data_IF_342427560809
#
_entry.id   IF_342427560809
#
_cell.length_a   1.000
_cell.length_b   1.000
_cell.length_c   1.000
_cell.angle_alpha   90.00
_cell.angle_beta   90.00
_cell.angle_gamma   90.00
#
_symmetry.space_group_name_H-M   'P 1'
#
loop_
_entity.id
_entity.type
_entity.pdbx_description
1 polymer ?
#
# COMPACT_ATOMS: atom_id res chain seq x y z
N UNK A 1 24.16 -9.68 4.62
CA UNK A 1 24.54 -9.38 2.99
C UNK A 1 24.74 -8.15 3.20
N UNK A 2 23.75 -7.11 3.18
CA UNK A 2 24.85 -5.78 2.77
C UNK A 2 25.71 -4.82 3.43
N UNK A 3 25.74 -5.51 4.88
CA UNK A 3 26.50 -5.03 6.27
C UNK A 3 28.45 -5.46 5.60
N UNK A 4 28.31 -6.94 5.23
CA UNK A 4 29.32 -7.82 4.65
C UNK A 4 29.81 -7.06 3.63
N UNK A 5 28.54 -6.70 2.54
CA UNK A 5 29.57 -5.62 1.32
C UNK A 5 30.14 -4.47 1.76
N UNK A 6 29.55 -3.70 2.43
CA UNK A 6 30.49 -2.65 3.06
C UNK A 6 31.48 -2.94 4.22
N UNK A 7 31.40 -3.84 5.03
CA UNK A 7 32.90 -4.06 5.57
C UNK A 7 34.16 -4.28 4.61
N UNK A 8 33.85 -5.41 3.49
CA UNK A 8 34.64 -5.11 2.78
C UNK A 8 35.17 -4.02 1.71
N UNK A 9 34.18 -3.21 1.22
CA UNK A 9 34.23 -2.04 0.76
C UNK A 9 33.47 -0.80 1.24
N UNK A 10 34.94 -0.72 2.03
CA UNK A 10 33.91 0.88 3.01
C UNK A 10 33.87 2.09 2.02
N UNK A 11 35.36 2.01 1.55
CA UNK A 11 34.84 3.41 0.38
C UNK A 11 33.31 3.26 -0.36
N UNK A 12 32.74 2.33 -1.01
CA UNK A 12 31.90 2.32 -1.42
C UNK A 12 30.19 3.03 -0.41
N UNK A 13 30.70 3.04 0.88
CA UNK A 13 29.37 3.96 1.73
C UNK A 13 29.34 5.23 1.63
N UNK A 14 30.73 5.80 1.72
CA UNK A 14 30.96 7.01 1.69
C UNK A 14 31.00 7.84 0.57
N UNK A 15 31.63 7.04 -0.62
CA UNK A 15 32.25 7.61 -2.10
C UNK A 15 30.90 7.43 -3.47
N UNK A 16 30.34 6.71 -3.01
CA UNK A 16 28.91 6.38 -3.91
C UNK A 16 28.14 7.43 -3.55
N UNK A 17 27.75 7.40 -4.65
CA UNK A 17 26.56 8.86 -5.11
C UNK A 17 25.18 8.34 -4.64
N UNK A 18 24.40 9.01 -4.17
CA UNK A 18 22.91 8.03 -3.44
C UNK A 18 22.38 7.75 -4.72
N UNK A 19 21.31 6.79 -4.83
CA UNK A 19 20.81 6.36 -5.96
C UNK A 19 20.01 7.44 -6.13
N UNK A 20 19.36 7.96 -7.63
CA UNK A 20 18.35 8.65 -7.76
C UNK A 20 17.04 7.82 -7.99
N UNK A 21 16.10 8.95 -6.97
CA UNK A 21 15.07 8.79 -6.83
C UNK A 21 13.88 8.90 -8.46
N UNK A 22 13.58 7.56 -8.58
CA UNK A 22 12.55 7.46 -10.13
C UNK A 22 11.18 7.51 -9.68
N UNK A 23 10.93 8.98 -9.83
CA UNK A 23 9.53 8.79 -9.63
C UNK A 23 8.38 9.42 -11.05
N UNK A 24 6.98 8.53 -10.65
CA UNK A 24 6.12 9.27 -12.08
C UNK A 24 5.60 10.28 -11.54
N UNK A 25 5.94 11.45 -12.27
CA UNK A 25 5.14 13.30 -11.69
C UNK A 25 3.76 13.10 -12.75
N UNK A 26 3.43 11.69 -13.76
CA UNK A 26 2.36 11.91 -14.14
C UNK A 26 1.01 10.68 -13.73
N UNK A 27 1.51 10.35 -12.46
CA UNK A 27 0.24 9.33 -11.71
C UNK A 27 -0.92 10.34 -11.31
N UNK A 28 -1.73 9.85 -12.22
CA UNK A 28 -3.24 10.37 -12.16
C UNK A 28 -3.40 10.62 -10.35
N UNK A 29 -3.64 9.62 -9.72
CA UNK A 29 -4.30 9.20 -8.57
C UNK A 29 -3.63 10.31 -7.85
N UNK A 30 -1.73 10.31 -7.55
CA UNK A 30 -1.15 11.34 -6.99
C UNK A 30 -1.16 12.61 -7.33
N UNK A 31 -1.48 12.99 -8.35
CA UNK A 31 -1.72 14.52 -8.94
C UNK A 31 -2.55 14.70 -8.94
N UNK A 32 -3.85 13.98 -8.43
CA UNK A 32 -5.27 14.36 -8.09
C UNK A 32 -5.25 15.26 -6.73
N UNK A 33 -4.60 14.09 -5.89
CA UNK A 33 -4.48 14.05 -4.24
C UNK A 33 -3.84 15.80 -4.15
N UNK A 34 -2.93 15.66 -4.94
CA UNK A 34 -1.80 16.97 -4.18
C UNK A 34 -2.22 18.34 -4.87
N UNK A 35 -3.34 18.09 -5.98
CA UNK A 35 -3.87 19.72 -6.51
C UNK A 35 -5.02 19.66 -5.44
N UNK A 36 -5.59 18.85 -4.82
CA UNK A 36 -6.54 19.26 -3.87
C UNK A 36 -5.94 19.87 -2.36
N UNK A 37 -4.66 19.11 -2.31
CA UNK A 37 -3.64 19.71 -1.12
C UNK A 37 -2.95 21.08 -1.23
N UNK A 38 -2.60 21.37 -2.31
CA UNK A 38 -2.21 23.11 -2.74
C UNK A 38 -3.53 23.75 -3.23
N UNK A 39 -4.46 23.32 -3.79
CA UNK A 39 -5.70 24.39 -3.95
C UNK A 39 -5.91 24.25 -2.15
N UNK A 40 -5.75 23.50 -1.44
CA UNK A 40 -6.40 24.06 0.03
C UNK A 40 -5.15 25.03 0.80
N UNK A 41 -4.26 24.88 0.55
CA UNK A 41 -2.80 26.43 0.88
C UNK A 41 -3.27 27.46 0.48
N UNK A 42 -3.15 27.50 -1.33
CA UNK A 42 -3.49 28.67 -2.07
C UNK A 42 -4.02 28.47 -2.95
N UNK A 43 -5.12 28.97 -3.43
CA UNK A 43 -5.85 29.03 -4.20
C UNK A 43 -4.75 28.89 -5.82
N UNK A 44 -5.40 27.60 -6.53
CA UNK A 44 -4.80 27.65 -8.30
C UNK A 44 -5.20 28.19 -9.06
N UNK A 45 -3.92 29.24 -9.52
CA UNK A 45 -4.27 30.09 -10.73
C UNK A 45 -4.10 29.20 -12.00
N UNK A 46 -4.88 29.77 -13.35
CA UNK A 46 -5.22 29.15 -14.17
C UNK A 46 -3.35 29.35 -15.29
N UNK A 47 -2.83 30.44 -15.01
CA UNK A 47 -1.43 30.46 -15.53
C UNK A 47 -0.11 29.99 -14.61
N UNK A 48 -0.58 28.84 -13.69
CA UNK A 48 0.63 28.31 -12.75
C UNK A 48 1.14 27.23 -13.76
N UNK A 49 2.20 27.20 -14.18
CA UNK A 49 3.48 26.63 -14.96
C UNK A 49 3.01 25.24 -14.97
N UNK A 50 2.97 24.34 -13.75
CA UNK A 50 2.83 23.19 -13.50
C UNK A 50 1.29 22.54 -13.66
N UNK A 51 0.41 23.25 -13.56
CA UNK A 51 -0.51 23.22 -14.45
C UNK A 51 -1.19 22.74 -15.71
N UNK A 52 0.16 23.32 -16.35
CA UNK A 52 0.20 23.07 -18.12
C UNK A 52 -0.12 21.47 -18.51
N UNK A 53 0.63 20.67 -17.78
CA UNK A 53 0.69 19.43 -18.40
C UNK A 53 -1.02 18.54 -18.42
N UNK A 54 -0.68 17.58 -19.61
CA UNK A 54 -2.62 17.13 -19.36
C UNK A 54 -2.77 16.48 -18.44
N UNK A 55 -1.97 15.69 -17.88
CA UNK A 55 -2.43 14.49 -16.61
C UNK A 55 -3.39 15.87 -15.78
N UNK A 56 -1.94 17.00 -15.24
CA UNK A 56 -2.46 18.11 -14.33
C UNK A 56 -4.02 18.78 -14.72
N UNK A 57 -4.23 18.91 -15.92
CA UNK A 57 -5.61 19.44 -16.67
C UNK A 57 -6.89 18.13 -16.57
N UNK A 58 -6.58 16.91 -16.53
CA UNK A 58 -7.58 16.30 -16.26
C UNK A 58 -7.41 15.71 -14.78
N UNK A 59 -6.77 16.10 -14.12
CA UNK A 59 -6.97 15.83 -12.93
C UNK A 59 -7.75 17.08 -12.25
N UNK A 60 -7.69 18.44 -13.17
CA UNK A 60 -8.34 19.31 -12.14
C UNK A 60 -9.60 18.93 -12.69
N UNK A 61 -10.18 19.08 -13.72
CA UNK A 61 -11.53 18.60 -14.23
C UNK A 61 -12.40 17.66 -13.85
N UNK A 62 -11.62 16.42 -12.74
CA UNK A 62 -12.15 15.46 -12.26
C UNK A 62 -12.29 15.70 -11.03
N UNK A 63 -11.95 16.68 -10.55
CA UNK A 63 -11.81 16.99 -8.95
C UNK A 63 -12.65 18.22 -9.30
N UNK A 64 -12.97 19.15 -10.10
CA UNK A 64 -14.22 20.24 -10.10
C UNK A 64 -15.47 19.17 -10.34
N UNK A 65 -15.39 18.31 -11.34
CA UNK A 65 -16.77 17.19 -11.30
C UNK A 65 -17.09 16.34 -9.93
N UNK A 66 -16.32 16.14 -8.53
CA UNK A 66 -16.68 15.67 -8.15
C UNK A 66 -16.48 16.49 -6.72
N UNK A 67 -16.73 17.74 -7.50
CA UNK A 67 -17.22 19.08 -6.11
C UNK A 67 -15.96 19.16 -4.85
N UNK A 68 -15.17 18.79 -5.05
CA UNK A 68 -13.41 18.69 -4.34
C UNK A 68 -12.72 19.81 -5.02
N UNK A 69 -13.18 20.95 -5.61
CA UNK A 69 -12.64 22.06 -6.30
C UNK A 69 -13.51 22.39 -6.50
N UNK A 70 -13.79 23.71 -5.99
CA UNK A 70 -14.47 24.66 -6.68
C UNK A 70 -13.53 26.01 -7.49
N UNK A 71 -14.24 26.28 -8.80
CA UNK A 71 -13.72 27.52 -9.13
C UNK A 71 -13.84 28.77 -8.93
N UNK A 72 -13.51 29.82 -8.82
CA UNK A 72 -13.73 31.07 -8.48
C UNK A 72 -14.73 31.29 -9.75
N UNK A 73 -15.40 32.71 -8.85
CA UNK A 73 -16.45 33.22 -10.32
C UNK A 73 -16.11 33.86 -11.40
N UNK A 74 -14.69 34.54 -11.49
CA UNK A 74 -14.43 35.27 -12.43
C UNK A 74 -13.72 34.12 -13.45
N UNK A 75 -13.16 32.45 -12.78
CA UNK A 75 -12.80 31.58 -13.65
C UNK A 75 -11.55 31.27 -13.63
N UNK A 76 -10.66 32.17 -12.62
CA UNK A 76 -9.09 32.45 -12.69
C UNK A 76 -8.66 31.78 -12.01
N UNK A 77 -9.29 31.34 -11.14
CA UNK A 77 -8.55 29.94 -10.10
C UNK A 77 -9.49 28.61 -9.44
N UNK A 78 -9.59 28.23 -8.81
CA UNK A 78 -9.20 26.83 -7.98
C UNK A 78 -9.11 26.97 -6.55
N UNK A 79 -10.06 26.69 -5.82
CA UNK A 79 -10.19 26.37 -4.30
C UNK A 79 -10.77 25.30 -3.82
N UNK A 80 -10.45 24.25 -2.67
CA UNK A 80 -10.77 23.02 -1.97
C UNK A 80 -11.94 23.69 -0.87
N UNK A 81 -12.91 22.64 -1.73
CA UNK A 81 -13.96 22.55 -1.00
C UNK A 81 -13.52 21.56 0.08
N UNK A 82 -12.30 21.30 0.78
CA UNK A 82 -12.28 21.15 2.04
C UNK A 82 -11.36 21.12 2.36
N UNK A 83 -11.78 21.94 3.79
CA UNK A 83 -10.37 22.86 4.62
C UNK A 83 -8.90 21.74 4.91
N UNK A 84 -9.22 20.35 4.71
CA UNK A 84 -7.72 19.94 5.76
C UNK A 84 -8.00 18.28 4.14
N UNK A 85 -7.47 18.25 3.40
CA UNK A 85 -7.73 17.76 2.21
C UNK A 85 -6.57 16.47 2.28
N UNK A 86 -5.28 16.85 3.23
CA UNK A 86 -4.59 15.93 3.30
C UNK A 86 -4.86 15.08 4.49
N UNK A 87 -5.77 15.25 5.10
CA UNK A 87 -6.38 14.06 6.37
C UNK A 87 -7.12 12.90 5.64
N UNK A 88 -6.91 13.18 4.24
CA UNK A 88 -7.46 11.91 3.46
C UNK A 88 -6.61 11.23 2.68
N UNK A 89 -5.29 11.54 2.67
CA UNK A 89 -4.35 11.61 1.88
C UNK A 89 -2.97 10.49 2.90
N UNK A 90 -3.58 9.41 1.79
CA UNK A 90 -2.49 7.75 3.10
C UNK A 90 -1.35 7.99 1.72
N UNK A 91 -0.17 8.10 2.50
CA UNK A 91 1.62 7.92 2.06
C UNK A 91 1.66 6.57 1.85
N UNK A 92 0.79 5.77 1.88
CA UNK A 92 1.31 4.20 2.55
C UNK A 92 0.33 3.31 1.35
N UNK A 93 -0.57 3.74 1.41
CA UNK A 93 -2.23 3.08 1.03
C UNK A 93 -2.54 3.52 0.00
N UNK A 94 -3.14 2.92 -1.31
CA UNK A 94 -3.42 3.53 -2.64
C UNK A 94 -5.10 3.28 -3.02
N UNK A 95 -6.15 2.88 -1.39
CA UNK A 95 -7.16 1.96 -1.52
C UNK A 95 -8.03 3.15 -0.97
N UNK A 96 -9.34 2.68 -0.68
CA UNK A 96 -10.29 3.34 0.24
C UNK A 96 -10.03 2.24 2.04
N UNK A 97 -9.96 3.29 3.10
CA UNK A 97 -9.68 3.09 4.33
C UNK A 97 -10.89 2.35 4.78
N UNK A 98 -10.49 1.05 5.64
CA UNK A 98 -11.45 0.44 6.58
C UNK A 98 -11.84 1.30 7.86
N UNK A 99 -12.45 1.33 8.34
CA UNK A 99 -12.56 2.75 9.77
C UNK A 99 -12.86 1.58 10.96
N UNK A 100 -11.66 1.51 12.13
CA UNK A 100 -11.83 0.27 12.99
C UNK A 100 -12.49 1.03 14.45
N UNK A 101 -13.39 0.54 14.60
CA UNK A 101 -14.25 0.40 16.04
C UNK A 101 -14.38 -0.14 17.04
N UNK A 102 -13.94 0.42 18.32
CA UNK A 102 -14.45 -0.51 19.48
C UNK A 102 -15.48 -0.92 19.91
N UNK A 103 -15.85 -1.90 20.83
CA UNK A 103 -17.35 -2.31 21.02
C UNK A 103 -18.10 -1.66 21.08
N UNK A 104 -18.26 0.03 21.20
CA UNK A 104 -19.09 0.74 21.58
C UNK A 104 -19.86 1.66 20.30
N UNK A 105 -18.81 1.06 19.20
CA UNK A 105 -18.64 1.79 17.63
C UNK A 105 -18.21 3.39 17.65
N UNK A 106 -17.29 3.53 19.09
CA UNK A 106 -16.18 4.62 18.51
C UNK A 106 -15.63 4.03 17.77
N UNK A 107 -14.51 5.44 16.75
CA UNK A 107 -13.66 4.67 15.85
C UNK A 107 -12.54 5.37 17.05
N UNK A 108 -11.28 4.30 16.68
CA UNK A 108 -10.19 3.80 17.61
C UNK A 108 -8.89 4.27 16.12
N UNK A 109 -9.26 3.76 14.95
CA UNK A 109 -8.24 3.88 13.87
C UNK A 109 -8.77 3.47 12.48
N UNK A 110 -7.69 3.40 11.74
CA UNK A 110 -7.85 3.50 10.54
C UNK A 110 -7.04 2.19 9.76
N UNK A 111 -7.58 1.54 8.77
CA UNK A 111 -6.15 0.65 7.72
C UNK A 111 -6.50 0.60 6.45
N UNK A 112 -5.65 0.80 5.61
CA UNK A 112 -5.53 0.97 4.60
C UNK A 112 -6.36 -0.68 3.72
N UNK A 113 -7.96 -0.17 3.04
CA UNK A 113 -8.81 -1.59 2.19
C UNK A 113 -7.72 -3.10 2.16
N UNK A 114 -6.22 -2.96 1.31
CA UNK A 114 -5.39 -3.89 0.91
C UNK A 114 -4.78 -4.57 2.04
N UNK A 115 -4.42 -3.69 3.33
CA UNK A 115 -3.98 -4.08 4.90
C UNK A 115 -4.74 -4.40 5.33
N UNK A 116 -6.23 -4.35 5.25
CA UNK A 116 -7.52 -4.82 5.95
C UNK A 116 -7.27 -6.41 6.14
N UNK A 117 -6.99 -7.38 5.40
CA UNK A 117 -7.57 -8.60 5.54
C UNK A 117 -6.39 -9.38 5.87
N UNK A 118 -5.03 -8.25 6.01
CA UNK A 118 -3.56 -8.91 6.80
C UNK A 118 -3.22 -8.43 7.82
N UNK A 119 -4.27 -7.04 8.51
CA UNK A 119 -4.13 -7.21 9.39
C UNK A 119 -5.21 -6.47 10.52
N UNK A 120 -6.02 -6.84 10.27
CA UNK A 120 -7.42 -6.78 10.28
C UNK A 120 -8.52 -7.70 10.20
N UNK A 121 -7.92 -9.01 9.99
CA UNK A 121 -8.74 -10.17 9.35
C UNK A 121 -9.62 -10.10 11.55
N UNK A 122 -10.81 -11.03 11.34
CA UNK A 122 -10.92 -12.00 12.23
C UNK A 122 -10.01 -12.96 13.52
N UNK A 123 -9.74 -12.20 14.20
CA UNK A 123 -8.92 -13.00 15.72
C UNK A 123 -7.59 -12.29 15.49
N UNK A 124 -7.20 -11.16 14.53
CA UNK A 124 -5.96 -9.97 14.98
C UNK A 124 -5.92 -9.36 15.89
N UNK A 125 -4.87 -9.34 16.51
CA UNK A 125 -4.46 -8.54 17.71
C UNK A 125 -4.28 -6.84 16.93
N UNK A 126 -4.75 -6.40 17.63
CA UNK A 126 -4.86 -4.71 17.15
C UNK A 126 -4.36 -3.89 18.00
N UNK A 127 -3.32 -2.60 18.14
CA UNK A 127 -2.30 -2.24 19.34
C UNK A 127 -2.81 -0.69 18.73
N UNK A 128 -3.81 -0.23 19.83
CA UNK A 128 -3.93 1.57 19.84
C UNK A 128 -3.81 1.92 20.58
N UNK A 129 -2.81 3.05 21.76
CA UNK A 129 -2.27 4.19 22.43
C UNK A 129 -2.08 3.44 23.51
N UNK A 130 -1.42 2.39 23.50
CA UNK A 130 -0.81 1.11 24.40
C UNK A 130 -1.83 0.50 24.67
N UNK A 131 -3.35 -0.03 24.49
CA UNK A 131 -4.36 -0.57 24.30
C UNK A 131 -4.38 -1.53 23.57
N UNK A 132 -4.53 -3.20 23.87
CA UNK A 132 -4.64 -4.26 22.85
C UNK A 132 -5.98 -4.36 22.96
N UNK A 133 -6.61 -4.54 21.70
CA UNK A 133 -8.08 -5.01 21.13
C UNK A 133 -7.72 -6.68 19.97
N UNK A 134 -8.77 -6.88 20.05
CA UNK A 134 -8.82 -8.31 19.34
C UNK A 134 -9.94 -7.93 18.29
N UNK A 135 -9.73 -8.13 17.21
CA UNK A 135 -10.96 -7.93 15.91
C UNK A 135 -11.89 -8.96 15.85
N UNK A 136 -13.25 -8.81 16.13
CA UNK A 136 -14.10 -9.40 15.91
C UNK A 136 -14.72 -9.69 14.30
N UNK A 137 -14.56 -9.02 13.85
CA UNK A 137 -15.00 -8.77 12.36
C UNK A 137 -14.85 -7.73 11.43
N UNK A 138 -14.47 -8.43 10.07
CA UNK A 138 -13.97 -7.73 8.68
C UNK A 138 -15.18 -7.27 7.98
N UNK A 139 -15.94 -6.12 7.78
CA UNK A 139 -16.58 -5.76 6.72
C UNK A 139 -16.33 -5.32 5.46
N UNK A 140 -16.26 -5.69 4.23
CA UNK A 140 -15.31 -4.60 3.49
C UNK A 140 -15.99 -4.14 2.81
N UNK A 141 -17.50 -4.41 2.66
CA UNK A 141 -18.73 -3.56 2.08
C UNK A 141 -19.10 -2.01 2.75
N UNK A 142 -18.70 -2.44 3.75
CA UNK A 142 -19.23 -0.99 5.03
C UNK A 142 -17.74 -0.45 5.25
N UNK A 143 -17.08 -0.88 4.61
CA UNK A 143 -15.22 -0.68 5.04
C UNK A 143 -15.18 -0.36 6.84
N UNK A 144 -15.92 -1.48 7.39
CA UNK A 144 -16.10 -0.94 8.80
C UNK A 144 -15.20 -2.35 9.34
N UNK A 145 -14.39 -2.02 10.73
CA UNK A 145 -13.41 -3.59 11.26
C UNK A 145 -14.07 -2.87 12.64
N UNK A 146 -14.50 -4.13 13.35
CA UNK A 146 -15.41 -4.12 14.44
C UNK A 146 -14.30 -4.85 15.10
N UNK A 147 -13.59 -4.45 16.59
CA UNK A 147 -12.84 -4.41 17.62
C UNK A 147 -13.58 -4.72 19.20
N UNK A 148 -12.64 -5.46 19.77
CA UNK A 148 -12.71 -5.58 21.74
C UNK A 148 -11.80 -5.72 22.26
N UNK A 149 -11.71 -5.02 23.25
CA UNK A 149 -10.90 -5.59 24.22
C UNK A 149 -10.88 -6.60 25.28
N UNK A 150 -10.04 -7.37 24.96
CA UNK A 150 -9.84 -8.98 25.14
C UNK A 150 -10.26 -9.23 26.68
N UNK A 151 -10.82 -9.68 27.60
CA UNK A 151 -11.00 -9.98 28.87
C UNK A 151 -9.76 -10.57 29.48
N UNK A 152 -9.08 -11.06 28.44
CA UNK A 152 -7.70 -11.78 29.39
C UNK A 152 -6.97 -11.14 28.53
N UNK A 153 -5.37 -10.85 29.71
CA UNK A 153 -4.32 -10.38 28.41
C UNK A 153 -3.57 -11.62 27.56
N UNK A 154 -3.83 -10.95 26.45
CA UNK A 154 -2.67 -11.26 25.03
C UNK A 154 -1.83 -11.11 25.44
N UNK A 155 -1.10 -12.49 25.11
CA UNK A 155 0.28 -12.06 25.11
C UNK A 155 0.81 -12.92 24.23
N UNK A 156 0.48 -12.78 22.63
CA UNK A 156 0.41 -13.17 21.40
C UNK A 156 0.09 -12.27 20.35
N UNK A 157 0.82 -11.88 19.24
CA UNK A 157 0.30 -11.25 18.03
C UNK A 157 0.28 -12.53 16.90
N UNK A 158 -0.72 -11.61 15.98
CA UNK A 158 -1.08 -12.68 14.67
C UNK A 158 -0.39 -12.15 13.60
N UNK A 159 0.10 -13.30 12.29
CA UNK A 159 0.51 -13.14 11.20
C UNK A 159 0.40 -14.11 10.32
N UNK A 160 -0.33 -13.26 9.23
CA UNK A 160 -1.44 -13.58 8.16
C UNK A 160 -0.35 -14.62 7.52
N UNK A 161 -1.10 -16.22 6.65
CA UNK A 161 -0.78 -16.94 5.95
C UNK A 161 -1.25 -16.35 4.31
N UNK A 162 -0.36 -16.52 3.99
CA UNK A 162 -1.35 -15.62 2.20
C UNK A 162 -0.74 -16.91 1.27
N UNK A 163 -1.35 -17.18 0.01
CA UNK A 163 -0.94 -17.39 -1.10
C UNK A 163 -1.35 -16.32 -2.14
N UNK A 164 -0.09 -16.00 -2.78
CA UNK A 164 -0.36 -14.95 -4.25
C UNK A 164 -0.24 -15.55 -5.19
N UNK A 165 -1.07 -15.69 -6.63
CA UNK A 165 -0.92 -15.94 -7.46
C UNK A 165 -0.79 -15.24 -8.39
N UNK A 166 0.19 -14.53 -9.58
CA UNK A 166 0.32 -13.61 -10.42
C UNK A 166 -0.05 -14.16 -12.25
N UNK A 167 -1.18 -13.23 -12.60
CA UNK A 167 -1.29 -13.61 -13.80
C UNK A 167 -0.41 -12.43 -15.07
N UNK A 168 -0.09 -12.80 -15.75
CA UNK A 168 0.38 -11.74 -16.92
C UNK A 168 -1.19 -11.74 -17.85
N UNK A 169 -1.66 -10.10 -17.92
CA UNK A 169 -2.37 -9.60 -18.90
C UNK A 169 -2.07 -9.21 -20.05
N UNK A 170 -0.77 -8.77 -20.36
CA UNK A 170 -0.40 -7.78 -20.94
C UNK A 170 1.24 -7.75 -21.01
N UNK A 171 1.85 -7.69 -22.34
CA UNK A 171 3.18 -7.47 -22.01
C UNK A 171 3.17 -5.95 -23.13
N UNK A 172 3.67 -5.07 -22.29
CA UNK A 172 4.02 -3.75 -23.32
C UNK A 172 5.36 -3.04 -23.81
N UNK A 173 6.15 -3.74 -22.62
CA UNK A 173 7.93 -3.94 -23.41
C UNK A 173 8.62 -5.27 -22.78
N UNK A 174 9.31 -5.18 -23.52
CA UNK A 174 10.43 -6.51 -23.57
C UNK A 174 11.56 -5.74 -23.73
N UNK A 175 12.64 -6.64 -22.86
CA UNK A 175 13.93 -5.48 -23.50
C UNK A 175 15.22 -7.41 -22.69
N UNK A 176 16.60 -6.81 -22.55
CA UNK A 176 17.48 -7.76 -21.87
C UNK A 176 18.06 -7.02 -20.66
N UNK A 177 18.06 -7.01 -19.99
CA UNK A 177 19.04 -6.80 -18.54
C UNK A 177 20.28 -8.06 -17.93
N UNK A 178 21.20 -7.51 -17.52
CA UNK A 178 22.13 -8.41 -17.24
C UNK A 178 22.28 -10.19 -17.84
N UNK A 179 22.12 -10.08 -19.49
CA UNK A 179 22.27 -11.31 -20.07
C UNK A 179 20.74 -12.05 -20.03
N UNK A 180 19.69 -11.46 -19.43
CA UNK A 180 18.22 -12.31 -18.94
C UNK A 180 17.14 -11.06 -19.64
N UNK A 181 16.10 -11.74 -20.24
CA UNK A 181 15.22 -11.63 -21.04
C UNK A 181 13.91 -11.09 -19.85
N UNK A 182 14.02 -9.78 -19.83
CA UNK A 182 13.21 -8.98 -19.14
C UNK A 182 11.96 -8.51 -20.14
N UNK A 183 10.87 -8.02 -18.99
CA UNK A 183 9.27 -8.24 -19.45
C UNK A 183 8.66 -6.99 -18.61
N UNK A 184 8.03 -6.35 -19.12
CA UNK A 184 7.09 -4.96 -18.66
C UNK A 184 5.46 -5.03 -19.01
N UNK A 185 4.30 -4.86 -18.07
CA UNK A 185 3.33 -4.84 -18.10
C UNK A 185 2.31 -5.21 -17.39
N UNK A 186 1.56 -5.03 -17.62
CA UNK A 186 0.08 -5.85 -16.82
C UNK A 186 -0.39 -6.92 -15.89
N UNK A 187 -0.09 -7.08 -14.69
CA UNK A 187 -0.53 -8.49 -14.27
C UNK A 187 -1.49 -8.41 -13.22
N UNK A 188 -2.08 -9.33 -13.10
CA UNK A 188 -3.43 -9.75 -12.47
C UNK A 188 -3.08 -10.01 -11.23
N UNK A 189 -3.31 -9.38 -9.83
CA UNK A 189 -2.10 -10.36 -8.46
C UNK A 189 -3.55 -10.94 -7.94
N UNK A 190 -3.61 -11.97 -7.71
CA UNK A 190 -4.75 -12.74 -6.66
C UNK A 190 -4.33 -13.20 -5.19
N UNK A 191 -4.30 -12.87 -4.12
CA UNK A 191 -3.86 -13.04 -2.72
C UNK A 191 -5.01 -13.33 -2.11
N UNK A 192 -4.61 -14.77 -1.70
CA UNK A 192 -6.05 -15.58 -0.98
C UNK A 192 -4.85 -15.48 0.63
N UNK A 193 -6.20 -15.08 1.39
CA UNK A 193 -5.37 -15.58 3.14
C UNK A 193 -5.97 -16.81 3.53
N UNK A 194 -5.62 -17.59 3.70
CA UNK A 194 -5.41 -18.81 4.11
C UNK A 194 -5.88 -19.27 5.98
N UNK A 195 -5.08 -18.53 6.55
CA UNK A 195 -5.47 -18.16 7.74
C UNK A 195 -3.90 -17.33 8.79
N UNK A 196 -3.77 -17.13 9.71
CA UNK A 196 -2.86 -16.74 10.83
C UNK A 196 -2.28 -17.40 11.50
N UNK A 197 -1.30 -17.39 12.08
CA UNK A 197 -0.44 -17.82 12.62
C UNK A 197 -0.54 -17.31 14.11
N UNK A 198 -0.46 -17.34 15.25
CA UNK A 198 -0.53 -16.48 16.49
C UNK A 198 0.70 -17.53 17.41
N UNK A 199 1.56 -16.17 17.43
CA UNK A 199 3.02 -16.28 17.94
C UNK A 199 3.06 -15.73 19.47
N UNK A 200 4.26 -16.27 20.20
CA UNK A 200 4.34 -15.65 21.73
C UNK A 200 5.08 -14.21 21.30
N UNK A 201 4.44 -13.33 22.17
CA UNK A 201 5.57 -11.73 22.29
C UNK A 201 6.53 -12.28 22.57
N UNK A 202 7.18 -13.06 23.70
CA UNK A 202 8.29 -13.12 24.13
C UNK A 202 9.37 -13.73 23.26
N UNK A 203 9.05 -14.89 22.49
CA UNK A 203 10.18 -15.23 22.11
C UNK A 203 9.49 -15.63 20.23
N UNK A 204 8.56 -15.42 20.38
CA UNK A 204 7.93 -15.38 18.56
C UNK A 204 7.61 -16.85 18.70
N UNK A 205 7.54 -17.97 19.19
CA UNK A 205 7.72 -18.94 18.99
C UNK A 205 6.11 -19.13 18.50
N UNK A 206 5.69 -20.25 17.14
CA UNK A 206 4.22 -20.62 16.97
C UNK A 206 3.54 -21.31 17.92
N UNK A 207 2.78 -20.52 18.14
CA UNK A 207 1.37 -21.14 18.71
C UNK A 207 0.41 -22.28 18.43
N UNK A 208 -0.29 -21.50 17.67
CA UNK A 208 -1.04 -21.94 16.53
C UNK A 208 -1.30 -21.72 15.64
N UNK A 209 -1.72 -22.45 14.05
CA UNK A 209 -2.49 -21.70 13.04
C UNK A 209 -4.23 -21.76 13.18
N UNK A 210 -4.62 -20.83 12.68
CA UNK A 210 -6.08 -20.56 12.64
C UNK A 210 -6.30 -20.09 11.09
N UNK A 211 -7.47 -21.08 10.84
CA UNK A 211 -7.89 -21.29 9.39
C UNK A 211 -8.36 -19.86 8.76
N UNK A 212 -8.94 -19.27 8.21
CA UNK A 212 -9.58 -18.16 7.74
C UNK A 212 -10.12 -18.75 6.32
N UNK A 213 -11.29 -18.12 5.96
CA UNK A 213 -12.34 -17.97 4.87
C UNK A 213 -12.71 -16.67 4.12
N UNK A 214 -11.72 -16.22 3.47
CA UNK A 214 -11.71 -14.64 3.41
C UNK A 214 -11.60 -14.71 1.66
N UNK A 215 -12.36 -13.70 1.27
CA UNK A 215 -12.61 -13.72 -0.02
C UNK A 215 -11.14 -12.96 -1.08
N UNK A 216 -10.83 -13.63 -1.83
CA UNK A 216 -9.40 -13.35 -2.80
C UNK A 216 -9.40 -11.98 -2.86
N UNK A 217 -8.09 -11.12 -2.61
CA UNK A 217 -7.95 -9.99 -2.98
C UNK A 217 -6.87 -10.02 -4.39
N UNK A 218 -7.85 -9.51 -5.26
CA UNK A 218 -7.95 -9.36 -6.87
C UNK A 218 -7.56 -7.81 -7.17
N UNK A 219 -6.60 -7.65 -7.72
CA UNK A 219 -5.84 -6.26 -8.20
C UNK A 219 -4.65 -6.23 -9.84
N UNK A 220 -5.23 -4.89 -10.51
CA UNK A 220 -4.42 -5.48 -11.53
C UNK A 220 -3.21 -4.15 -11.16
N UNK A 221 -2.27 -4.80 -11.47
CA UNK A 221 -0.86 -3.23 -11.69
C UNK A 221 0.25 -3.65 -12.54
N UNK A 222 0.98 -2.88 -12.81
CA UNK A 222 1.84 -2.48 -13.94
C UNK A 222 3.17 -3.31 -13.00
N UNK A 223 3.57 -4.23 -13.30
CA UNK A 223 5.36 -4.69 -12.81
C UNK A 223 5.97 -4.96 -14.15
N UNK A 224 7.13 -5.74 -13.48
CA UNK A 224 8.57 -6.06 -14.56
C UNK A 224 8.75 -7.70 -13.79
N UNK A 225 8.87 -8.32 -14.56
CA UNK A 225 9.46 -9.28 -14.50
C UNK A 225 10.93 -10.14 -15.25
N UNK A 226 10.98 -11.15 -15.05
CA UNK A 226 12.20 -11.84 -15.69
C UNK A 226 12.54 -13.28 -15.55
N UNK A 227 12.98 -14.12 -16.57
CA UNK A 227 13.02 -15.69 -16.49
C UNK A 227 14.37 -16.00 -15.55
N UNK A 228 14.67 -16.46 -14.77
CA UNK A 228 15.82 -16.71 -14.12
C UNK A 228 16.32 -17.80 -15.03
N UNK A 229 17.42 -18.13 -15.81
CA UNK A 229 18.16 -19.62 -16.22
C UNK A 229 17.96 -20.50 -15.29
N UNK A 230 18.18 -21.73 -16.07
CA UNK A 230 18.00 -23.04 -15.85
C UNK A 230 19.16 -23.05 -14.38
N UNK A 231 20.53 -22.91 -15.00
CA UNK A 231 21.51 -22.84 -14.40
C UNK A 231 22.07 -22.50 -12.39
N UNK A 232 21.17 -21.01 -12.54
CA UNK A 232 20.99 -20.60 -11.18
C UNK A 232 20.14 -21.33 -10.20
N UNK A 233 19.14 -21.93 -10.65
CA UNK A 233 18.14 -22.53 -10.14
C UNK A 233 18.12 -23.99 -9.18
N UNK A 234 19.20 -24.92 -9.40
CA UNK A 234 19.49 -25.62 -8.47
C UNK A 234 19.99 -25.03 -6.95
N UNK A 235 20.74 -23.82 -7.26
CA UNK A 235 21.59 -23.53 -5.97
C UNK A 235 20.29 -22.13 -4.96
N UNK A 236 19.53 -21.93 -5.89
CA UNK A 236 18.69 -20.47 -5.22
C UNK A 236 17.05 -21.43 -5.28
N UNK A 237 16.82 -22.62 -5.30
CA UNK A 237 15.81 -22.90 -5.15
C UNK A 237 15.60 -23.00 -2.79
N UNK A 238 16.57 -23.54 -2.88
CA UNK A 238 17.36 -22.99 -0.89
C UNK A 238 17.17 -21.96 -0.08
N UNK A 239 17.60 -20.85 -1.15
CA UNK A 239 17.90 -19.45 -0.52
C UNK A 239 16.51 -18.81 -1.37
N UNK A 240 15.99 -18.58 -1.92
CA UNK A 240 14.81 -17.94 -2.33
C UNK A 240 13.52 -18.21 -1.07
N UNK A 241 13.67 -18.94 -0.63
CA UNK A 241 12.46 -19.31 0.47
C UNK A 241 12.80 -18.57 1.70
N UNK A 242 13.70 -18.05 1.82
CA UNK A 242 14.28 -16.94 3.17
C UNK A 242 13.79 -14.62 2.71
N UNK A 243 13.50 -14.60 1.41
CA UNK A 243 12.83 -13.44 1.40
C UNK A 243 11.50 -13.31 1.76
#
# INVERSE_FOLDING_TARGET
ALDQYFLHKPEAFFEREPERAVVNPDNDVIVKRHLECAAAELPLACGDPWLRGPGARAALRELEREGLLLKSADGGEWIAARKRPQRHVDLRGCGASCTIVDAEGKPIGSVDGHQAYKETHPGAVYLHRGKTYVVKSLDMAERLVRCEVPEQRVNWHTRVRSHKETAIIEVKRTGTAFGSPVAFGRLRVTETITGYERRSVSDNRLICVVPLDLPPLVFETEGLWFCVPDGPRRETEDNLMHF
#
